data_IF_982580703190
#
_entry.id   IF_982580703190
#
_cell.length_a   1.000
_cell.length_b   1.000
_cell.length_c   1.000
_cell.angle_alpha   90.00
_cell.angle_beta   90.00
_cell.angle_gamma   90.00
#
_symmetry.space_group_name_H-M   'P 1'
#
loop_
_entity.id
_entity.type
_entity.pdbx_description
1 polymer ?
#
# COMPACT_ATOMS: atom_id res chain seq x y z
N UNK A 1 1.75 4.78 -6.12
CA UNK A 1 3.00 5.17 -5.27
C UNK A 1 2.72 5.23 -4.12
N UNK A 2 3.33 5.12 -3.49
CA UNK A 2 3.44 5.50 -1.68
C UNK A 2 4.59 6.54 -1.21
N UNK A 3 4.29 7.56 -0.72
CA UNK A 3 4.65 8.78 -0.36
C UNK A 3 4.78 8.52 1.51
N UNK A 4 6.26 8.66 1.67
CA UNK A 4 6.49 8.33 3.44
C UNK A 4 7.75 9.94 3.88
N UNK A 5 7.37 10.38 4.84
CA UNK A 5 7.99 11.70 5.14
C UNK A 5 8.07 11.40 6.69
N UNK A 6 9.17 11.56 7.31
CA UNK A 6 9.54 11.88 8.89
C UNK A 6 11.04 12.56 9.15
N UNK A 7 10.76 13.94 9.36
CA UNK A 7 11.33 15.10 9.55
C UNK A 7 12.52 14.21 10.90
N UNK A 8 11.88 13.83 12.20
CA UNK A 8 12.58 13.45 13.57
C UNK A 8 13.45 12.56 13.09
N UNK A 9 13.07 11.24 12.24
CA UNK A 9 14.15 10.41 12.32
C UNK A 9 14.88 10.11 10.96
N UNK A 10 14.94 9.87 9.37
CA UNK A 10 14.81 10.41 8.66
C UNK A 10 15.77 11.93 8.07
N UNK A 11 15.51 12.46 8.55
CA UNK A 11 15.32 14.20 7.89
C UNK A 11 14.57 14.39 6.94
N UNK A 12 14.71 15.68 6.56
CA UNK A 12 13.62 16.52 5.74
C UNK A 12 13.88 15.97 4.07
N UNK A 13 13.33 14.71 4.22
CA UNK A 13 13.88 13.38 3.08
C UNK A 13 11.93 13.23 2.64
N UNK A 14 11.34 13.55 1.34
CA UNK A 14 10.44 12.70 1.07
C UNK A 14 10.69 11.79 0.68
N UNK A 15 10.48 10.25 0.61
CA UNK A 15 10.58 9.29 0.16
C UNK A 15 9.43 8.98 -0.50
N UNK A 16 9.63 8.47 -1.69
CA UNK A 16 8.64 8.15 -2.54
C UNK A 16 8.66 6.72 -3.34
N UNK A 17 7.98 5.81 -3.08
CA UNK A 17 8.26 4.19 -3.32
C UNK A 17 7.26 4.11 -4.61
N UNK A 18 7.94 3.78 -5.66
CA UNK A 18 7.47 3.92 -6.77
C UNK A 18 6.82 1.52 -6.84
N UNK A 19 8.15 1.21 -6.37
CA UNK A 19 7.81 -0.25 -7.04
C UNK A 19 8.65 -1.42 -5.86
N UNK A 20 8.09 -2.20 -5.47
CA UNK A 20 8.65 -3.09 -4.54
C UNK A 20 10.27 -3.47 -5.62
N UNK A 21 11.54 -3.39 -5.01
CA UNK A 21 12.97 -3.77 -5.51
C UNK A 21 13.10 -5.32 -5.58
N UNK A 22 12.68 -6.05 -3.97
CA UNK A 22 13.03 -6.97 -3.06
C UNK A 22 14.80 -7.21 -3.08
N UNK A 23 15.42 -8.04 -4.04
CA UNK A 23 17.16 -8.01 -3.22
C UNK A 23 17.37 -7.94 -4.77
N UNK A 24 16.94 -6.95 -5.83
CA UNK A 24 17.52 -6.38 -7.16
C UNK A 24 18.19 -5.08 -6.53
N UNK A 25 19.20 -5.13 -7.59
CA UNK A 25 20.18 -4.68 -7.83
C UNK A 25 20.41 -3.08 -8.16
N UNK A 26 20.28 -1.45 -7.28
CA UNK A 26 19.60 -0.98 -7.42
C UNK A 26 21.17 0.10 -7.91
N UNK A 27 20.86 1.37 -9.20
CA UNK A 27 21.76 2.35 -9.25
C UNK A 27 20.49 3.35 -8.14
N UNK A 28 21.73 4.54 -8.19
CA UNK A 28 21.33 5.85 -7.40
C UNK A 28 21.85 7.11 -8.48
N UNK A 29 21.07 7.39 -9.01
CA UNK A 29 21.06 8.99 -9.68
C UNK A 29 20.47 10.31 -9.10
N UNK A 30 21.95 11.00 -8.58
CA UNK A 30 21.17 11.99 -7.53
C UNK A 30 21.14 13.40 -8.40
N UNK A 31 20.73 14.61 -8.78
CA UNK A 31 20.90 15.61 -9.42
C UNK A 31 19.91 16.56 -8.14
N UNK A 32 21.20 17.68 -7.71
CA UNK A 32 20.50 18.70 -6.88
C UNK A 32 19.65 17.47 -5.70
N UNK A 33 18.46 18.65 -5.19
CA UNK A 33 17.70 17.72 -4.13
C UNK A 33 16.61 16.46 -4.97
N UNK A 34 17.30 15.95 -5.62
CA UNK A 34 16.94 14.70 -6.42
C UNK A 34 17.62 13.60 -6.68
N UNK A 35 16.96 12.38 -5.79
CA UNK A 35 17.47 11.35 -6.15
C UNK A 35 16.34 10.46 -6.63
N UNK A 36 16.92 9.86 -7.98
CA UNK A 36 15.80 8.88 -8.40
C UNK A 36 16.77 7.22 -7.90
N UNK A 37 16.04 6.30 -7.40
CA UNK A 37 16.72 4.85 -7.13
C UNK A 37 15.99 3.91 -8.60
N UNK A 38 17.01 3.60 -9.25
CA UNK A 38 16.65 2.81 -10.08
C UNK A 38 17.04 1.16 -10.07
N UNK A 39 16.59 0.11 -10.44
CA UNK A 39 16.88 -1.47 -10.84
C UNK A 39 17.96 -1.32 -12.06
N UNK A 40 19.21 -1.53 -11.33
CA UNK A 40 20.43 -1.48 -12.10
C UNK A 40 20.25 -2.36 -13.45
N UNK A 41 19.50 -3.32 -13.55
CA UNK A 41 19.33 -3.98 -14.75
C UNK A 41 18.81 -3.41 -15.80
N UNK A 42 17.85 -2.93 -15.78
CA UNK A 42 16.79 -1.82 -16.95
C UNK A 42 16.71 -0.79 -16.58
N UNK A 43 16.80 -0.16 -15.56
CA UNK A 43 16.97 1.80 -15.71
C UNK A 43 15.65 1.84 -14.68
N UNK A 44 14.90 0.80 -14.34
CA UNK A 44 13.47 1.13 -14.10
C UNK A 44 13.13 1.42 -12.65
N UNK A 45 12.92 3.04 -12.51
CA UNK A 45 12.51 3.41 -11.78
C UNK A 45 11.71 3.06 -10.74
N UNK A 46 11.99 2.72 -9.30
CA UNK A 46 11.88 1.82 -8.03
C UNK A 46 11.17 2.96 -6.82
N UNK A 47 12.16 4.26 -6.50
CA UNK A 47 11.79 4.94 -6.05
C UNK A 47 12.61 6.34 -6.43
N UNK A 48 11.86 7.39 -5.17
CA UNK A 48 12.55 8.71 -5.31
C UNK A 48 12.92 9.35 -4.07
N UNK A 49 13.61 10.22 -4.00
CA UNK A 49 14.31 10.61 -2.77
C UNK A 49 13.78 12.31 -3.08
N UNK A 50 13.48 13.11 -2.15
CA UNK A 50 13.29 14.79 -2.41
C UNK A 50 13.92 14.94 -1.32
N UNK A 51 14.88 15.51 -1.01
CA UNK A 51 15.62 16.14 -0.21
C UNK A 51 15.31 17.86 -0.28
N UNK A 52 15.02 18.11 1.08
CA UNK A 52 14.42 19.84 1.86
C UNK A 52 13.37 19.64 1.01
N UNK A 53 12.12 19.02 1.59
CA UNK A 53 10.99 18.77 0.76
C UNK A 53 10.32 20.42 1.32
N UNK A 54 10.48 20.34 2.47
CA UNK A 54 9.94 21.49 3.82
C UNK A 54 10.70 22.66 2.69
N UNK A 55 11.06 23.18 1.63
CA UNK A 55 11.50 24.36 0.84
C UNK A 55 10.65 24.23 0.00
N UNK A 56 10.09 23.68 -0.47
CA UNK A 56 9.00 23.69 -1.06
C UNK A 56 7.67 23.29 -0.84
N UNK A 57 7.14 22.56 0.01
CA UNK A 57 5.65 23.11 0.52
C UNK A 57 6.15 22.54 1.87
N UNK A 58 4.88 23.09 2.77
CA UNK A 58 4.41 22.90 4.23
C UNK A 58 4.43 21.49 4.38
N UNK A 59 5.20 20.66 4.92
CA UNK A 59 4.78 18.94 5.42
C UNK A 59 5.57 18.42 6.62
N UNK A 60 4.41 17.94 7.89
CA UNK A 60 4.61 17.83 8.84
C UNK A 60 4.66 16.39 9.45
N UNK A 61 3.98 15.63 8.50
CA UNK A 61 3.41 14.49 8.77
C UNK A 61 4.60 13.32 9.10
N UNK A 62 3.92 12.30 9.85
CA UNK A 62 5.44 11.23 9.96
C UNK A 62 4.29 9.70 9.96
N UNK A 63 5.04 9.14 8.78
CA UNK A 63 4.81 7.87 8.29
C UNK A 63 4.18 7.97 6.91
N UNK A 64 3.31 7.48 6.13
CA UNK A 64 2.78 7.47 4.98
C UNK A 64 2.10 9.46 4.65
N UNK A 65 1.98 9.99 4.00
CA UNK A 65 2.00 11.07 3.87
C UNK A 65 1.06 10.92 2.75
N UNK A 66 -0.41 11.78 2.16
CA UNK A 66 -1.02 11.87 1.28
C UNK A 66 -1.13 13.54 0.74
N UNK A 67 -0.55 13.62 -0.46
CA UNK A 67 0.14 14.93 -0.97
C UNK A 67 -1.24 15.44 -2.14
N UNK A 68 -1.06 16.93 -1.82
CA UNK A 68 -2.24 17.23 -3.14
C UNK A 68 -1.70 17.44 -3.71
N UNK A 69 -2.56 18.32 -5.18
CA UNK A 69 -2.33 17.89 -6.10
C UNK A 69 -1.60 19.01 -7.09
N UNK A 70 -1.32 20.19 -6.19
CA UNK A 70 -0.78 20.94 -6.18
C UNK A 70 0.84 20.51 -5.48
N UNK A 71 0.86 19.60 -4.52
CA UNK A 71 2.27 19.03 -3.89
C UNK A 71 2.71 18.63 -5.13
N UNK A 72 1.63 17.33 -5.56
CA UNK A 72 2.67 16.56 -6.56
C UNK A 72 2.84 17.29 -7.58
N UNK A 73 1.92 18.50 -8.22
CA UNK A 73 2.70 19.20 -9.21
C UNK A 73 4.03 19.97 -9.11
N UNK A 74 4.07 20.21 -7.79
CA UNK A 74 5.40 20.96 -6.80
C UNK A 74 6.54 20.25 -7.19
N UNK A 75 6.47 18.85 -6.52
CA UNK A 75 7.97 18.14 -6.85
C UNK A 75 8.12 17.32 -8.59
N UNK A 76 6.92 17.35 -9.56
CA UNK A 76 6.98 17.35 -10.99
C UNK A 76 8.14 18.47 -11.56
N UNK A 77 7.74 20.00 -11.16
CA UNK A 77 8.54 20.88 -11.47
C UNK A 77 9.86 20.54 -10.83
N UNK A 78 10.29 19.82 -10.11
CA UNK A 78 11.55 20.19 -9.36
C UNK A 78 12.14 18.68 -10.15
N UNK A 79 11.65 17.92 -10.30
CA UNK A 79 12.30 16.96 -10.95
C UNK A 79 12.42 17.43 -12.61
N UNK A 80 11.78 18.18 -13.02
CA UNK A 80 11.75 18.60 -14.25
C UNK A 80 13.03 19.40 -14.16
N UNK A 81 12.89 20.43 -13.16
CA UNK A 81 14.12 21.27 -13.33
C UNK A 81 15.68 20.88 -13.18
N UNK A 82 15.20 19.67 -12.45
CA UNK A 82 16.79 18.76 -12.41
C UNK A 82 16.85 17.91 -13.42
N UNK A 83 15.93 17.53 -14.41
CA UNK A 83 16.53 17.25 -16.04
C UNK A 83 16.23 15.75 -15.65
N UNK A 84 15.20 15.12 -14.91
CA UNK A 84 14.38 14.28 -14.98
C UNK A 84 12.97 14.14 -16.05
N UNK A 85 12.80 13.00 -16.57
CA UNK A 85 12.08 13.04 -17.39
C UNK A 85 10.34 12.41 -17.14
N UNK A 86 10.94 11.23 -15.79
CA UNK A 86 9.50 10.66 -15.01
C UNK A 86 8.59 11.42 -14.34
N UNK A 87 7.30 11.54 -14.25
CA UNK A 87 6.38 11.90 -13.25
C UNK A 87 5.64 11.26 -12.01
N UNK A 88 6.09 11.74 -11.37
CA UNK A 88 4.94 11.17 -9.93
C UNK A 88 3.82 11.33 -9.99
N UNK A 89 2.92 10.48 -9.82
CA UNK A 89 1.68 10.73 -10.03
C UNK A 89 0.67 10.52 -8.21
N UNK A 90 -0.27 11.14 -8.61
CA UNK A 90 -1.14 11.50 -7.36
C UNK A 90 -2.29 10.20 -7.26
N UNK A 91 -2.01 9.17 -6.36
CA UNK A 91 -2.85 8.10 -6.59
C UNK A 91 -3.58 8.29 -5.13
N UNK A 92 -5.20 8.66 -5.65
CA UNK A 92 -5.84 9.28 -4.47
C UNK A 92 -7.25 7.96 -3.51
N UNK A 93 -6.94 6.70 -4.64
CA UNK A 93 -7.50 5.46 -4.27
C UNK A 93 -7.56 5.24 -2.80
N UNK A 94 -8.58 4.91 -2.37
CA UNK A 94 -8.26 4.32 -0.64
C UNK A 94 -7.66 3.17 -0.43
N UNK A 95 -6.62 2.85 -0.12
CA UNK A 95 -5.57 1.73 0.04
C UNK A 95 -6.35 0.94 1.06
N UNK A 96 -7.06 1.09 2.20
CA UNK A 96 -7.92 0.07 3.05
C UNK A 96 -9.47 0.27 2.58
N UNK A 97 -9.90 -0.69 2.24
CA UNK A 97 -11.14 -0.72 1.80
C UNK A 97 -12.53 -2.36 2.30
N UNK A 98 -13.32 -1.86 2.27
CA UNK A 98 -14.20 -2.98 2.70
C UNK A 98 -14.54 -3.98 1.03
N UNK A 99 -14.30 -4.77 1.39
CA UNK A 99 -13.80 -6.00 0.46
C UNK A 99 -14.94 -7.39 0.42
N UNK A 100 -15.11 -8.16 -0.29
CA UNK A 100 -15.90 -9.42 -0.20
C UNK A 100 -15.30 -10.49 -1.02
N UNK A 101 -15.36 -11.85 -0.14
CA UNK A 101 -14.74 -12.63 -0.75
C UNK A 101 -16.23 -13.43 -1.58
N UNK A 102 -15.74 -13.48 -3.32
CA UNK A 102 -16.69 -13.95 -4.13
C UNK A 102 -16.25 -15.01 -4.88
N UNK A 103 -14.93 -15.43 -4.85
CA UNK A 103 -14.53 -16.81 -4.60
C UNK A 103 -13.59 -17.42 -3.82
N UNK A 104 -13.34 -18.69 -3.80
CA UNK A 104 -11.84 -19.09 -2.75
C UNK A 104 -11.90 -20.63 -2.99
N UNK A 105 -10.43 -20.60 -3.74
CA UNK A 105 -10.34 -22.12 -4.39
C UNK A 105 -8.80 -22.49 -3.04
N UNK A 106 -8.57 -23.71 -3.18
CA UNK A 106 -7.16 -24.08 -1.83
C UNK A 106 -6.25 -23.88 -2.98
N UNK A 107 -5.06 -23.07 -2.26
CA UNK A 107 -3.91 -23.14 -3.05
C UNK A 107 -3.26 -24.68 -3.34
N UNK A 108 -2.86 -25.00 -4.63
CA UNK A 108 -2.41 -26.08 -5.31
C UNK A 108 -1.45 -26.31 -4.67
N UNK A 109 0.24 -25.44 -3.70
CA UNK A 109 1.43 -25.52 -3.19
C UNK A 109 1.04 -25.28 -1.51
N UNK A 110 -0.01 -25.12 -1.62
CA UNK A 110 -0.01 -25.36 0.07
C UNK A 110 -1.84 -25.76 0.71
N UNK A 111 -1.57 -26.41 2.04
CA UNK A 111 -2.97 -27.00 2.71
C UNK A 111 -3.44 -26.20 3.97
N UNK A 112 -2.71 -24.59 3.85
CA UNK A 112 -2.68 -23.70 4.75
C UNK A 112 -3.18 -22.27 3.94
N UNK A 113 -3.53 -22.49 2.90
CA UNK A 113 -3.71 -21.28 1.99
C UNK A 113 -4.52 -21.25 1.31
N UNK A 114 -5.57 -20.39 0.46
CA UNK A 114 -6.66 -20.37 -0.56
C UNK A 114 -6.11 -19.25 -1.08
N UNK A 115 -6.60 -19.14 -2.60
CA UNK A 115 -6.74 -18.10 -3.42
C UNK A 115 -7.88 -17.79 -3.53
N UNK A 116 -7.86 -16.63 -3.01
CA UNK A 116 -9.71 -15.63 -3.17
C UNK A 116 -9.52 -14.82 -3.73
N UNK A 117 -10.82 -14.67 -5.15
CA UNK A 117 -11.33 -13.35 -5.33
C UNK A 117 -11.71 -12.93 -4.54
N UNK A 118 -11.90 -11.37 -4.49
CA UNK A 118 -12.24 -10.32 -3.41
C UNK A 118 -13.10 -9.07 -4.26
N UNK A 119 -13.96 -9.08 -4.52
CA UNK A 119 -14.47 -7.38 -4.89
C UNK A 119 -14.40 -6.24 -3.71
N UNK A 120 -13.41 -5.31 -4.52
CA UNK A 120 -12.98 -4.73 -3.66
C UNK A 120 -13.52 -3.13 -4.12
N UNK A 121 -14.35 -3.05 -5.28
CA UNK A 121 -15.52 -2.38 -5.75
C UNK A 121 -16.56 -2.61 -6.75
N UNK A 122 -17.78 -1.94 -7.17
CA UNK A 122 -18.31 -2.32 -7.88
C UNK A 122 -18.16 -3.20 -9.22
N UNK A 123 -17.19 -3.13 -9.99
CA UNK A 123 -16.58 -2.95 -10.97
C UNK A 123 -14.75 -3.63 -10.93
N UNK A 124 -14.78 -3.79 -9.46
CA UNK A 124 -13.19 -4.43 -9.37
C UNK A 124 -12.86 -5.09 -8.38
N UNK A 125 -12.42 -6.78 -8.94
CA UNK A 125 -11.80 -8.05 -8.10
C UNK A 125 -10.43 -8.10 -8.22
N UNK A 126 -9.95 -8.52 -7.18
CA UNK A 126 -8.31 -8.51 -6.98
C UNK A 126 -8.47 -9.85 -6.68
N UNK A 127 -7.16 -10.65 -6.97
CA UNK A 127 -6.84 -12.06 -6.01
C UNK A 127 -6.09 -11.78 -5.03
N UNK A 128 -6.31 -12.80 -4.25
CA UNK A 128 -5.84 -12.38 -2.81
C UNK A 128 -5.71 -13.90 -2.19
N UNK A 129 -4.15 -13.90 -1.89
CA UNK A 129 -4.31 -15.65 -1.08
C UNK A 129 -3.55 -15.47 0.18
N UNK A 130 -4.59 -16.24 0.56
CA UNK A 130 -4.94 -15.86 2.16
C UNK A 130 -4.81 -17.32 2.83
N UNK A 131 -4.41 -17.16 3.77
CA UNK A 131 -4.20 -18.44 5.01
C UNK A 131 -5.35 -18.01 6.55
N UNK A 132 -5.92 -17.02 6.41
CA UNK A 132 -7.07 -16.47 7.58
C UNK A 132 -8.13 -17.66 7.84
N UNK A 133 -8.06 -18.37 8.77
CA UNK A 133 -8.78 -19.52 9.36
C UNK A 133 -9.88 -18.96 9.05
N UNK A 134 -10.70 -18.02 9.41
CA UNK A 134 -11.69 -17.59 9.21
C UNK A 134 -12.50 -17.32 7.74
N UNK A 135 -11.51 -16.72 6.78
CA UNK A 135 -11.92 -16.51 5.61
C UNK A 135 -12.43 -17.94 4.95
N UNK A 136 -13.68 -16.99 4.31
CA UNK A 136 -14.83 -18.04 3.86
C UNK A 136 -15.83 -16.84 2.17
N UNK A 137 -16.04 -18.12 1.96
CA UNK A 137 -17.12 -17.51 0.78
C UNK A 137 -18.29 -16.44 1.48
N UNK A 138 -18.70 -15.23 0.30
CA UNK A 138 -19.11 -14.36 1.04
C UNK A 138 -18.70 -13.40 2.24
N UNK A 139 -18.02 -13.67 3.03
CA UNK A 139 -17.31 -12.99 3.90
C UNK A 139 -16.66 -11.73 3.54
N UNK A 140 -17.47 -10.34 3.98
CA UNK A 140 -16.79 -8.95 3.97
C UNK A 140 -15.78 -8.82 4.77
N UNK A 141 -15.18 -8.06 4.77
CA UNK A 141 -13.48 -7.92 5.44
C UNK A 141 -12.97 -6.80 5.18
N UNK A 142 -11.58 -6.01 5.86
CA UNK A 142 -10.91 -4.74 5.07
C UNK A 142 -9.61 -5.57 4.36
N UNK A 143 -9.77 -4.88 3.32
CA UNK A 143 -8.47 -5.41 2.61
C UNK A 143 -7.37 -3.74 2.36
N UNK A 144 -6.49 -4.37 2.48
CA UNK A 144 -5.49 -3.61 2.23
C UNK A 144 -5.04 -3.74 0.52
N UNK A 145 -5.11 -2.78 -0.05
CA UNK A 145 -4.07 -2.89 -1.50
C UNK A 145 -3.02 -2.43 -1.68
N UNK A 146 -2.58 -2.93 -3.12
CA UNK A 146 -1.00 -2.32 -3.44
C UNK A 146 -1.28 -0.88 -3.10
N UNK A 147 -0.06 -0.24 -2.47
CA UNK A 147 -0.15 1.02 -2.55
C UNK A 147 -0.27 1.49 -0.55
N UNK A 148 -0.93 0.58 -0.16
CA UNK A 148 -0.72 0.85 1.23
C UNK A 148 0.07 0.78 2.28
N UNK A 149 -0.01 1.52 3.60
CA UNK A 149 1.43 1.42 4.16
C UNK A 149 0.72 0.64 5.40
N UNK A 150 1.01 0.06 6.28
CA UNK A 150 0.37 -1.04 7.28
C UNK A 150 1.38 -0.03 8.67
N UNK A 151 0.14 -0.26 9.59
CA UNK A 151 0.84 0.55 11.09
C UNK A 151 2.11 0.25 11.45
N UNK A 152 2.54 -0.87 10.93
CA UNK A 152 4.09 -1.50 11.58
C UNK A 152 5.60 -0.94 10.59
N UNK A 153 4.55 -0.03 9.69
CA UNK A 153 5.70 0.34 8.33
C UNK A 153 5.67 -0.63 7.01
N UNK A 154 5.02 -2.04 7.07
CA UNK A 154 4.75 -2.61 6.10
C UNK A 154 4.54 -2.02 4.84
N UNK A 155 4.80 -2.34 3.48
CA UNK A 155 4.41 -1.53 2.79
C UNK A 155 3.57 -2.98 1.76
N UNK A 156 2.33 -2.80 1.20
CA UNK A 156 1.77 -3.48 0.02
C UNK A 156 2.10 -3.37 -1.29
N UNK A 157 2.40 -4.50 -1.95
CA UNK A 157 2.73 -4.20 -3.25
C UNK A 157 2.17 -5.85 -3.95
N UNK A 158 1.77 -5.32 -5.25
CA UNK A 158 1.99 -6.84 -5.92
C UNK A 158 2.93 -7.58 -6.40
N UNK A 159 2.51 -8.94 -6.03
CA UNK A 159 3.34 -9.95 -5.57
C UNK A 159 3.16 -11.02 -5.79
N UNK A 160 3.70 -12.29 -5.58
CA UNK A 160 3.26 -13.75 -5.39
C UNK A 160 3.54 -14.44 -4.45
N UNK A 161 3.12 -15.07 -3.99
CA UNK A 161 2.69 -16.27 -2.92
C UNK A 161 2.77 -17.54 -3.11
N UNK A 162 4.05 -18.26 -2.90
CA UNK A 162 4.31 -20.01 -3.27
C UNK A 162 4.18 -20.24 -4.83
N UNK A 163 3.74 -18.87 -5.86
CA UNK A 163 3.92 -18.82 -7.31
C UNK A 163 2.79 -18.36 -7.85
N UNK A 164 1.80 -18.23 -6.60
CA UNK A 164 0.48 -17.47 -6.99
C UNK A 164 0.44 -15.99 -7.05
N UNK A 165 -0.39 -15.15 -7.94
CA UNK A 165 -0.01 -13.43 -7.50
C UNK A 165 -1.31 -13.78 -6.45
N UNK A 166 -0.51 -12.21 -5.62
CA UNK A 166 -1.51 -11.83 -4.65
C UNK A 166 -1.55 -10.13 -4.81
N UNK A 167 -2.67 -9.47 -5.12
CA UNK A 167 -2.83 -8.31 -4.86
C UNK A 167 -3.34 -7.76 -4.22
N UNK A 168 -2.64 -7.85 -2.91
CA UNK A 168 -3.36 -7.13 -1.52
C UNK A 168 -3.22 -7.70 -0.66
N UNK A 169 -4.13 -7.61 0.40
CA UNK A 169 -4.30 -8.56 2.11
C UNK A 169 -5.25 -8.41 2.73
N UNK A 170 -5.96 -9.00 3.43
CA UNK A 170 -7.30 -8.99 4.23
C UNK A 170 -6.68 -8.87 5.23
N UNK A 171 -7.23 -7.88 6.13
CA UNK A 171 -6.39 -7.27 7.48
C UNK A 171 -7.12 -7.88 8.62
N UNK A 172 -6.39 -8.70 9.53
CA UNK A 172 -6.69 -8.62 10.69
C UNK A 172 -6.39 -7.28 11.61
N UNK A 173 -7.32 -7.36 13.06
CA UNK A 173 -7.48 -6.29 14.08
C UNK A 173 -5.88 -5.83 14.55
N UNK A 174 -4.89 -6.90 14.80
CA UNK A 174 -3.84 -6.78 14.88
C UNK A 174 -3.16 -6.50 14.33
N UNK A 175 -3.15 -6.62 12.66
CA UNK A 175 -2.21 -5.86 11.80
C UNK A 175 -2.23 -3.98 11.66
N UNK A 176 -3.87 -4.23 11.99
CA UNK A 176 -4.04 -2.40 11.60
C UNK A 176 -4.03 -1.90 13.05
N UNK A 177 -3.60 -2.20 14.02
CA UNK A 177 -3.56 -1.88 15.37
C UNK A 177 -4.55 -1.35 16.11
N UNK A 178 -5.41 -2.17 15.59
CA UNK A 178 -7.12 -1.97 16.59
C UNK A 178 -7.16 -2.00 17.85
N UNK A 179 -7.94 -1.12 18.56
CA UNK A 179 -8.10 -1.63 20.38
C UNK A 179 -8.47 -2.47 20.76
N UNK A 180 -8.52 -3.20 21.55
CA UNK A 180 -9.00 -4.58 21.64
C UNK A 180 -8.99 -5.54 21.17
N UNK A 181 -7.97 -5.42 20.01
CA UNK A 181 -8.02 -7.03 18.65
C UNK A 181 -7.65 -7.89 19.69
N UNK A 182 -8.30 -9.04 19.33
CA UNK A 182 -7.94 -10.58 20.02
C UNK A 182 -6.93 -11.17 19.59
N UNK A 183 -6.66 -11.83 20.30
CA UNK A 183 -5.66 -13.02 20.30
C UNK A 183 -5.95 -13.77 19.28
N UNK A 184 -6.91 -14.50 18.74
CA UNK A 184 -6.91 -15.61 17.68
C UNK A 184 -6.83 -14.88 16.70
N UNK A 185 -6.21 -15.85 15.78
CA UNK A 185 -5.79 -15.16 14.44
C UNK A 185 -6.83 -15.30 13.36
N UNK A 186 -7.43 -14.63 12.88
CA UNK A 186 -8.05 -13.80 11.83
C UNK A 186 -8.12 -12.63 11.08
N UNK A 187 -8.70 -12.59 10.38
CA UNK A 187 -9.52 -11.34 9.86
C UNK A 187 -10.49 -10.08 10.10
N UNK A 188 -10.52 -9.28 10.29
CA UNK A 188 -11.70 -8.65 10.33
C UNK A 188 -13.31 -9.30 9.85
N UNK A 189 -14.29 -9.39 10.84
CA UNK A 189 -15.12 -10.32 10.02
C UNK A 189 -16.02 -8.60 10.28
N UNK A 190 -17.19 -8.60 8.88
CA UNK A 190 -17.70 -7.07 8.87
C UNK A 190 -18.96 -7.93 8.34
N UNK A 191 -20.15 -6.61 8.83
CA UNK A 191 -21.28 -7.34 8.51
C UNK A 191 -22.21 -7.12 7.26
N UNK A 192 -23.07 -7.89 6.60
CA UNK A 192 -23.67 -8.10 5.25
C UNK A 192 -24.05 -6.59 4.64
N UNK A 193 -24.22 -5.77 5.78
CA UNK A 193 -24.95 -4.19 4.93
C UNK A 193 -23.78 -3.99 4.89
N UNK A 194 -22.39 -3.86 5.14
CA UNK A 194 -21.23 -3.14 4.72
C UNK A 194 -21.23 -2.89 3.19
N UNK A 195 -20.91 -1.66 2.75
CA UNK A 195 -20.81 -1.37 1.25
C UNK A 195 -19.40 -2.03 0.89
N UNK A 196 -19.35 -2.46 -0.43
CA UNK A 196 -18.01 -2.75 -1.04
C UNK A 196 -17.47 -1.91 -1.74
N UNK A 197 -16.25 -1.65 -1.41
CA UNK A 197 -15.23 -0.39 -2.17
C UNK A 197 -15.31 0.69 -1.03
N UNK A 198 -16.30 0.74 0.20
CA UNK A 198 -16.45 1.86 1.15
C UNK A 198 -14.59 1.75 2.17
N UNK A 199 -14.34 3.06 1.80
CA UNK A 199 -12.99 3.21 2.65
C UNK A 199 -13.07 2.77 3.92
N UNK A 200 -11.90 2.46 4.87
CA UNK A 200 -12.02 1.39 6.16
C UNK A 200 -11.59 2.72 6.99
N UNK A 201 -13.26 3.29 7.57
CA UNK A 201 -12.92 3.66 9.03
C UNK A 201 -12.80 2.62 10.44
N UNK A 202 -12.23 3.08 11.03
CA UNK A 202 -11.91 2.45 12.40
C UNK A 202 -13.52 2.37 13.35
N UNK A 203 -13.80 4.06 13.23
CA UNK A 203 -14.96 3.59 14.18
C UNK A 203 -16.14 3.27 13.55
N UNK A 204 -16.43 2.87 12.51
CA UNK A 204 -17.54 2.13 11.66
C UNK A 204 -17.40 0.88 11.39
N UNK A 205 -16.05 0.27 11.30
CA UNK A 205 -15.84 -1.16 10.47
C UNK A 205 -15.22 -2.06 11.57
N UNK A 206 -14.93 -1.51 13.00
CA UNK A 206 -14.54 -1.70 14.27
C UNK A 206 -15.25 -1.89 15.74
N UNK A 207 -15.91 -2.84 15.87
CA UNK A 207 -16.51 -2.25 17.69
C UNK A 207 -15.82 -3.60 18.44
N UNK A 208 -15.11 -2.94 19.10
CA UNK A 208 -14.39 -3.35 20.36
C UNK A 208 -15.04 -5.02 21.06
#
# INVERSE_FOLDING_TARGET
MIFTYNKEYVGDVLMIIVKNSGDAKLDVERKGKVARVCLKENGETVAWNIFEVSSLFEIAERGQVFLTDEQVARLNQELQAEGFTEEIVNDKEPKFVVGEIVEMVAHPDSDHLNICQVAVASDKTVQIVAGAPNARLGLKTIVALPGAMMPKGNLIFPGELRGEKSFGMMCSPRELHLPNAPQKRGIIELSEDQVIGTPFDPAKHWTA
#
